data_IF_947538823673
#
_entry.id   IF_947538823673
#
_cell.length_a   1.000
_cell.length_b   1.000
_cell.length_c   1.000
_cell.angle_alpha   90.00
_cell.angle_beta   90.00
_cell.angle_gamma   90.00
#
_symmetry.space_group_name_H-M   'P 1'
#
loop_
_entity.id
_entity.type
_entity.pdbx_description
1 polymer ?
#
# COMPACT_ATOMS: atom_id res chain seq x y z
N UNK A 1 -28.02 -2.79 -9.67
CA UNK A 1 -27.57 -2.07 -10.77
C UNK A 1 -27.48 -0.80 -11.12
N UNK A 2 -26.68 0.34 -10.92
CA UNK A 2 -27.37 1.72 -11.25
C UNK A 2 -25.99 1.96 -12.42
N UNK A 3 -26.59 2.83 -12.99
CA UNK A 3 -26.21 3.00 -14.74
C UNK A 3 -25.29 4.60 -14.44
N UNK A 4 -23.87 4.74 -14.50
CA UNK A 4 -23.55 5.92 -14.28
C UNK A 4 -23.20 6.30 -16.03
N UNK A 5 -23.02 7.44 -16.37
CA UNK A 5 -22.44 7.84 -17.81
C UNK A 5 -21.55 9.19 -17.19
N UNK A 6 -20.42 8.66 -17.70
CA UNK A 6 -19.31 9.43 -17.06
C UNK A 6 -18.33 10.04 -18.69
N UNK A 7 -18.40 11.12 -18.97
CA UNK A 7 -17.17 11.47 -20.19
C UNK A 7 -15.64 11.46 -19.85
N UNK A 8 -14.67 10.45 -20.30
CA UNK A 8 -13.51 9.86 -20.14
C UNK A 8 -12.65 10.73 -20.77
N UNK A 9 -11.45 10.76 -20.84
CA UNK A 9 -10.26 10.90 -22.20
C UNK A 9 -10.47 10.10 -22.57
N UNK A 10 -9.81 9.93 -24.22
CA UNK A 10 -9.61 8.63 -25.04
C UNK A 10 -8.54 8.17 -24.81
N UNK A 11 -7.29 8.38 -24.06
CA UNK A 11 -6.73 7.57 -23.41
C UNK A 11 -7.21 6.88 -22.40
N UNK A 12 -7.80 7.21 -21.67
CA UNK A 12 -8.28 6.44 -21.01
C UNK A 12 -9.05 5.28 -21.04
N UNK A 13 -9.98 5.74 -22.22
CA UNK A 13 -10.97 4.60 -22.47
C UNK A 13 -9.89 3.92 -23.81
N UNK A 14 -9.34 4.15 -24.52
CA UNK A 14 -8.07 2.59 -25.09
C UNK A 14 -7.22 2.22 -24.16
N UNK A 15 -6.57 2.82 -23.08
CA UNK A 15 -6.48 1.23 -21.69
C UNK A 15 -7.74 0.55 -20.86
N UNK A 16 -8.52 1.47 -21.04
CA UNK A 16 -9.70 -0.13 -20.89
C UNK A 16 -9.70 -1.06 -21.82
N UNK A 17 -9.71 -0.69 -22.83
CA UNK A 17 -10.13 -1.78 -24.30
C UNK A 17 -8.87 -2.56 -24.24
N UNK A 18 -7.39 -1.88 -23.87
CA UNK A 18 -6.47 -3.24 -24.07
C UNK A 18 -6.63 -4.02 -23.35
N UNK A 19 -6.97 -3.31 -21.93
CA UNK A 19 -6.60 -4.27 -20.56
C UNK A 19 -7.78 -5.17 -19.96
N UNK A 20 -9.18 -4.90 -21.22
CA UNK A 20 -10.29 -5.50 -21.26
C UNK A 20 -9.74 -7.06 -22.49
N UNK A 21 -9.21 -6.84 -23.51
CA UNK A 21 -8.53 -7.72 -24.51
C UNK A 21 -7.61 -8.64 -23.85
N UNK A 22 -6.91 -7.75 -22.88
CA UNK A 22 -5.29 -8.73 -22.31
C UNK A 22 -6.27 -9.75 -21.05
N UNK A 23 -7.08 -9.07 -20.31
CA UNK A 23 -7.99 -9.83 -19.38
C UNK A 23 -9.29 -10.85 -19.52
N UNK A 24 -9.81 -10.84 -20.88
CA UNK A 24 -10.66 -11.43 -21.84
C UNK A 24 -12.00 -10.96 -20.79
N UNK A 25 -12.46 -9.26 -19.79
CA UNK A 25 -13.91 -8.94 -19.25
C UNK A 25 -13.96 -7.62 -20.18
N UNK A 26 -15.24 -8.00 -19.74
CA UNK A 26 -16.26 -6.62 -20.11
C UNK A 26 -15.26 -5.17 -19.66
N UNK A 27 -15.67 -4.76 -20.32
CA UNK A 27 -15.26 -2.81 -20.29
C UNK A 27 -15.33 -2.07 -18.96
N UNK A 28 -16.71 -2.45 -18.84
CA UNK A 28 -17.53 -2.28 -17.07
C UNK A 28 -17.16 -3.17 -16.21
N UNK A 29 -16.44 -4.36 -16.12
CA UNK A 29 -15.78 -5.00 -14.82
C UNK A 29 -14.62 -4.61 -14.46
N UNK A 30 -13.78 -4.25 -16.19
CA UNK A 30 -12.92 -2.95 -15.73
C UNK A 30 -12.85 -1.98 -15.52
N UNK A 31 -13.90 -1.64 -15.01
CA UNK A 31 -14.29 -0.12 -14.86
C UNK A 31 -14.44 0.08 -13.12
N UNK A 32 -14.87 -0.77 -12.99
CA UNK A 32 -15.89 -1.52 -11.69
C UNK A 32 -14.89 -1.96 -10.94
N UNK A 33 -13.47 -2.69 -11.64
CA UNK A 33 -12.85 -3.13 -10.41
C UNK A 33 -11.25 -1.96 -10.26
N UNK A 34 -11.31 -1.01 -11.38
CA UNK A 34 -10.44 -0.24 -10.54
C UNK A 34 -11.23 0.95 -10.08
N UNK A 35 -12.18 1.24 -10.12
CA UNK A 35 -12.88 2.33 -9.72
C UNK A 35 -13.02 1.49 -7.90
N UNK A 36 -13.29 0.04 -7.66
CA UNK A 36 -13.31 -0.41 -6.30
C UNK A 36 -11.79 -0.72 -5.93
N UNK A 37 -10.75 -0.93 -6.49
CA UNK A 37 -9.04 -0.61 -5.63
C UNK A 37 -9.08 1.01 -5.46
N UNK A 38 -9.19 1.70 -6.18
CA UNK A 38 -9.45 3.27 -5.70
C UNK A 38 -9.67 3.51 -4.68
N UNK A 39 -11.01 2.69 -4.28
CA UNK A 39 -11.96 2.91 -3.09
C UNK A 39 -11.50 2.71 -2.12
N UNK A 40 -11.01 1.38 -2.14
CA UNK A 40 -10.54 0.74 -1.05
C UNK A 40 -9.18 1.45 -0.79
N UNK A 41 -9.40 1.71 0.14
CA UNK A 41 -8.19 2.39 1.17
C UNK A 41 -7.23 1.31 1.22
N UNK A 42 -5.81 1.47 0.83
CA UNK A 42 -4.82 0.54 0.84
C UNK A 42 -4.19 0.40 2.13
N UNK A 43 -5.24 -0.13 3.16
CA UNK A 43 -5.04 -0.11 4.58
C UNK A 43 -4.83 -2.04 4.08
N UNK A 44 -3.24 -2.07 3.93
CA UNK A 44 -2.91 -4.01 4.29
C UNK A 44 -2.98 -3.45 5.97
N UNK A 45 -3.62 -4.71 6.46
CA UNK A 45 -3.49 -4.62 7.82
C UNK A 45 -2.40 -4.77 8.02
N UNK A 46 -1.17 -4.40 8.80
CA UNK A 46 0.14 -5.23 9.54
C UNK A 46 -0.56 -6.17 9.81
N UNK A 47 0.52 -6.88 9.32
CA UNK A 47 0.09 -8.66 9.73
C UNK A 47 0.01 -8.81 11.39
N UNK A 48 -1.15 -9.24 12.03
CA UNK A 48 -1.32 -9.53 13.37
C UNK A 48 0.47 -9.61 13.78
N UNK A 49 1.35 -10.33 13.52
CA UNK A 49 2.55 -10.81 13.81
C UNK A 49 3.55 -9.51 14.14
N UNK A 50 3.09 -8.48 13.54
CA UNK A 50 3.69 -7.86 13.79
C UNK A 50 3.46 -6.51 14.42
N UNK A 51 2.01 -6.59 15.64
CA UNK A 51 1.67 -5.83 16.17
C UNK A 51 2.42 -6.53 17.69
N UNK A 52 2.47 -7.31 17.42
CA UNK A 52 3.04 -8.43 19.01
C UNK A 52 4.93 -7.84 19.03
N UNK A 53 5.21 -6.51 17.96
CA UNK A 53 6.51 -6.60 17.84
C UNK A 53 6.53 -5.20 18.83
N UNK A 54 5.60 -4.77 18.77
CA UNK A 54 5.77 -3.15 18.95
C UNK A 54 5.14 -3.36 20.59
N UNK A 55 6.39 -2.74 21.11
CA UNK A 55 6.41 -2.60 22.64
C UNK A 55 6.93 -4.60 23.34
N UNK A 56 7.84 -5.01 22.29
CA UNK A 56 8.00 -6.50 22.88
C UNK A 56 9.75 -6.36 23.44
N UNK A 57 10.09 -4.85 23.52
CA UNK A 57 10.96 -5.03 23.50
C UNK A 57 11.15 -4.00 24.68
N UNK A 58 11.17 -3.95 26.07
CA UNK A 58 11.00 -3.12 27.06
C UNK A 58 12.35 -2.18 27.38
N UNK A 59 12.30 -1.05 27.80
CA UNK A 59 13.54 -0.03 27.55
C UNK A 59 13.66 0.58 27.03
N UNK A 60 13.06 0.73 25.67
CA UNK A 60 12.83 1.11 24.71
C UNK A 60 12.28 2.72 24.46
N UNK A 61 12.91 3.80 23.99
CA UNK A 61 11.99 4.86 23.88
C UNK A 61 10.67 4.74 22.71
N UNK A 62 9.50 5.20 23.21
CA UNK A 62 8.32 5.18 22.55
C UNK A 62 7.98 5.17 20.90
N UNK A 63 9.24 6.18 20.65
CA UNK A 63 9.48 6.28 18.71
C UNK A 63 10.63 6.44 18.96
N UNK A 64 10.95 5.03 18.07
CA UNK A 64 12.40 4.35 17.37
C UNK A 64 12.39 5.32 15.78
N UNK A 65 11.58 5.68 15.45
CA UNK A 65 11.58 5.62 13.77
C UNK A 65 11.62 7.20 13.61
N UNK A 66 11.21 8.55 14.41
CA UNK A 66 11.29 9.38 14.38
C UNK A 66 13.17 10.31 14.32
N UNK A 67 13.63 8.83 15.66
CA UNK A 67 15.05 9.67 15.86
C UNK A 67 16.06 8.43 15.73
N UNK A 68 15.91 7.39 14.56
CA UNK A 68 16.49 6.67 14.39
C UNK A 68 17.91 6.73 14.22
N UNK A 69 18.62 7.71 13.60
CA UNK A 69 20.40 8.54 13.80
C UNK A 69 20.82 8.19 15.10
N UNK A 70 20.12 9.09 16.34
CA UNK A 70 20.50 9.09 17.35
C UNK A 70 20.59 7.66 18.24
N UNK A 71 19.44 6.70 17.84
CA UNK A 71 19.54 5.02 18.59
C UNK A 71 20.08 4.65 18.11
N UNK A 72 20.69 4.16 16.52
CA UNK A 72 21.59 3.33 16.11
C UNK A 72 22.96 3.83 16.47
N UNK A 73 23.36 5.31 16.53
CA UNK A 73 24.72 5.97 17.38
C UNK A 73 25.10 4.86 18.91
N UNK A 74 24.05 5.51 19.50
CA UNK A 74 23.66 5.37 20.99
C UNK A 74 23.97 3.33 21.49
N UNK A 75 23.10 2.82 20.81
CA UNK A 75 23.29 1.10 20.78
C UNK A 75 24.69 0.40 20.19
N UNK A 76 25.67 1.15 19.57
CA UNK A 76 27.04 0.91 18.93
C UNK A 76 26.41 -0.24 17.58
N UNK A 77 25.12 0.13 16.84
CA UNK A 77 24.72 -0.63 15.55
C UNK A 77 25.53 -0.14 14.36
N UNK A 78 25.89 -0.96 13.27
CA UNK A 78 27.03 -0.70 12.21
C UNK A 78 28.47 -1.14 13.16
N UNK A 79 28.71 -0.87 14.06
CA UNK A 79 30.56 -0.81 14.45
C UNK A 79 30.73 -2.66 14.31
N UNK A 80 31.45 -2.96 13.11
CA UNK A 80 31.85 -4.49 13.19
C UNK A 80 33.29 -4.04 14.24
N UNK A 81 32.48 -5.79 15.31
CA UNK A 81 33.58 -6.17 16.16
C UNK A 81 35.37 -6.10 15.85
N UNK A 82 36.03 -5.63 16.38
CA UNK A 82 37.29 -5.89 16.30
C UNK A 82 37.98 -7.28 16.45
#
# INVERSE_FOLDING_TARGET
MKTLTVRLPEALVAEIEAESRGRRRSKSDVVRERLALVTRPRSRPVPPAIADLVGSVDGLPVDLSRRKKSYLRATGYGRRAR
#
